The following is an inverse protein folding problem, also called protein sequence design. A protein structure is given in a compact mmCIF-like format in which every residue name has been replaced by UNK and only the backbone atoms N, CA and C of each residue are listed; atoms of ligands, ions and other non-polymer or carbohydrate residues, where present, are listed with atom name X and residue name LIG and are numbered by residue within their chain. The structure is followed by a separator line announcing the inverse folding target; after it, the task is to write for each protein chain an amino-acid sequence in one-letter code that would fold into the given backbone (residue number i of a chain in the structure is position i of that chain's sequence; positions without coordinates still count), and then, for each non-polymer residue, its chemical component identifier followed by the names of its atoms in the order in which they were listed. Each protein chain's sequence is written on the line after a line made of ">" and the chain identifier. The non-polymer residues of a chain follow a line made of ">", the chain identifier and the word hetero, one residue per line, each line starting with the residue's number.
data_IF_725891034573
#
_entry.id   IF_725891034573
#
_cell.length_a   1.000
_cell.length_b   1.000
_cell.length_c   1.000
_cell.angle_alpha   90.00
_cell.angle_beta   90.00
_cell.angle_gamma   90.00
#
_symmetry.space_group_name_H-M   'P 1'
#
loop_
_entity.id
_entity.type
_entity.pdbx_description
1 polymer ?
#
# COMPACT_ATOMS: atom_id res chain seq x y z
N UNK A 1 -34.82 -32.64 -67.24
CA UNK A 1 -34.23 -31.51 -66.57
C UNK A 1 -34.94 -30.42 -66.18
N UNK A 2 -34.99 -30.65 -64.66
CA UNK A 2 -35.53 -29.44 -63.97
C UNK A 2 -35.27 -29.90 -62.40
N UNK A 3 -34.87 -29.75 -61.77
CA UNK A 3 -34.32 -30.19 -60.69
C UNK A 3 -34.48 -29.21 -59.59
N UNK A 4 -35.71 -28.80 -58.73
CA UNK A 4 -35.97 -28.20 -57.70
C UNK A 4 -34.76 -27.98 -56.90
N UNK A 5 -34.76 -26.54 -56.58
CA UNK A 5 -33.68 -25.95 -55.96
C UNK A 5 -34.55 -26.05 -54.23
N UNK A 6 -33.31 -26.72 -53.52
CA UNK A 6 -32.89 -27.26 -51.92
C UNK A 6 -34.23 -25.33 -51.78
N UNK A 7 -35.23 -25.58 -50.21
CA UNK A 7 -34.88 -25.05 -49.35
C UNK A 7 -34.42 -24.60 -48.64
N UNK A 8 -33.61 -23.36 -48.20
CA UNK A 8 -32.97 -22.43 -47.58
C UNK A 8 -33.94 -22.64 -46.51
N UNK A 9 -33.64 -22.99 -45.31
CA UNK A 9 -34.29 -23.00 -43.96
C UNK A 9 -33.29 -21.70 -43.59
N UNK A 10 -33.71 -20.26 -43.51
CA UNK A 10 -33.48 -19.52 -42.54
C UNK A 10 -33.56 -19.82 -41.29
N UNK A 11 -32.59 -20.03 -40.55
CA UNK A 11 -32.25 -20.60 -38.51
C UNK A 11 -32.37 -18.69 -38.10
N UNK A 12 -33.53 -18.51 -37.11
CA UNK A 12 -33.49 -17.28 -36.75
C UNK A 12 -31.94 -17.09 -36.14
N UNK A 13 -31.33 -15.97 -35.75
CA UNK A 13 -29.93 -15.53 -34.66
C UNK A 13 -30.80 -15.11 -33.48
N UNK A 14 -31.20 -16.12 -32.75
CA UNK A 14 -31.76 -16.28 -31.49
C UNK A 14 -31.26 -17.59 -30.35
N UNK A 15 -29.88 -18.06 -30.91
CA UNK A 15 -29.57 -19.23 -30.20
C UNK A 15 -27.74 -19.11 -30.15
N UNK A 16 -26.98 -17.82 -30.05
CA UNK A 16 -25.76 -17.52 -29.27
C UNK A 16 -26.14 -17.29 -27.83
N UNK A 17 -25.96 -18.68 -27.31
CA UNK A 17 -25.24 -18.98 -26.01
C UNK A 17 -25.65 -18.34 -25.13
N UNK A 18 -26.44 -18.02 -23.85
CA UNK A 18 -26.35 -17.45 -22.96
C UNK A 18 -25.02 -18.39 -22.12
N UNK A 19 -24.05 -18.05 -22.74
CA UNK A 19 -22.95 -18.22 -21.25
C UNK A 19 -22.70 -17.06 -20.51
N UNK A 20 -24.27 -17.21 -19.71
CA UNK A 20 -24.08 -16.94 -18.68
C UNK A 20 -22.92 -17.75 -17.66
N UNK A 21 -22.02 -16.39 -17.47
CA UNK A 21 -20.78 -16.86 -16.77
C UNK A 21 -21.68 -16.59 -15.50
N UNK A 22 -21.75 -17.56 -14.73
CA UNK A 22 -21.98 -17.90 -13.45
C UNK A 22 -20.08 -17.45 -12.79
N UNK A 23 -19.94 -16.65 -12.41
CA UNK A 23 -19.41 -16.33 -11.70
C UNK A 23 -19.60 -17.06 -9.99
N UNK A 24 -18.89 -18.24 -10.08
CA UNK A 24 -19.04 -18.61 -8.94
C UNK A 24 -18.52 -18.30 -7.70
N UNK A 25 -19.19 -17.68 -6.42
CA UNK A 25 -19.12 -16.95 -5.46
C UNK A 25 -17.50 -17.17 -5.00
N UNK A 26 -16.80 -16.21 -5.41
CA UNK A 26 -15.42 -16.80 -5.27
C UNK A 26 -15.03 -17.03 -3.98
N UNK A 27 -14.18 -17.92 -3.19
CA UNK A 27 -14.40 -18.04 -1.86
C UNK A 27 -13.31 -17.42 -0.92
N UNK A 28 -14.22 -16.74 -0.23
CA UNK A 28 -13.89 -15.75 1.04
C UNK A 28 -13.27 -16.67 2.08
N UNK A 29 -12.58 -17.15 2.46
CA UNK A 29 -11.95 -17.64 3.75
C UNK A 29 -11.55 -16.85 4.41
N UNK A 30 -13.00 -16.44 5.88
CA UNK A 30 -12.71 -15.61 6.92
C UNK A 30 -12.90 -16.62 8.43
N UNK A 31 -11.90 -15.71 9.15
CA UNK A 31 -12.17 -16.13 10.45
C UNK A 31 -12.39 -15.12 11.40
N UNK A 32 -13.10 -15.15 12.55
CA UNK A 32 -13.27 -14.30 13.58
C UNK A 32 -12.21 -14.83 14.98
N UNK A 33 -11.42 -13.41 14.80
CA UNK A 33 -10.30 -13.75 16.14
C UNK A 33 -11.01 -13.31 17.44
N UNK A 34 -10.74 -14.04 18.12
CA UNK A 34 -11.23 -13.66 19.48
C UNK A 34 -10.22 -13.20 20.66
N UNK A 35 -9.04 -14.04 20.33
CA UNK A 35 -7.81 -13.84 21.16
C UNK A 35 -6.86 -13.69 20.14
N UNK A 36 -5.71 -12.76 20.44
CA UNK A 36 -4.53 -12.79 19.76
C UNK A 36 -3.59 -13.36 20.79
N UNK A 37 -2.55 -14.18 20.23
CA UNK A 37 -1.09 -14.26 21.08
C UNK A 37 -0.19 -13.07 21.53
N UNK A 38 -0.14 -12.57 22.71
CA UNK A 38 0.67 -11.28 23.00
C UNK A 38 -0.19 -10.39 23.36
N UNK A 39 -1.58 -10.53 23.09
CA UNK A 39 -2.45 -9.48 23.93
C UNK A 39 -2.68 -9.94 25.22
N UNK A 40 -2.50 -8.63 25.62
CA UNK A 40 -2.31 -8.65 27.67
C UNK A 40 -3.66 -8.54 27.93
N UNK A 41 -4.68 -8.03 27.25
CA UNK A 41 -5.76 -8.25 28.06
C UNK A 41 -7.10 -8.68 28.07
N UNK A 42 -6.38 -9.95 27.11
CA UNK A 42 -7.17 -10.80 27.44
C UNK A 42 -8.11 -11.48 26.17
N UNK A 43 -9.22 -11.94 26.00
CA UNK A 43 -10.15 -11.58 24.64
C UNK A 43 -10.43 -9.96 24.09
N UNK A 44 -10.18 -9.84 22.58
CA UNK A 44 -9.80 -8.39 22.19
C UNK A 44 -11.10 -7.64 22.14
N UNK A 45 -10.92 -6.54 22.86
CA UNK A 45 -12.48 -5.84 23.11
C UNK A 45 -12.91 -5.45 21.91
N UNK A 46 -12.61 -5.73 20.62
CA UNK A 46 -13.01 -5.44 19.09
C UNK A 46 -13.28 -6.57 18.20
N UNK A 47 -13.81 -6.41 17.28
CA UNK A 47 -13.89 -7.69 16.22
C UNK A 47 -13.05 -7.37 15.54
N UNK A 48 -12.47 -8.40 15.36
CA UNK A 48 -11.24 -8.71 14.75
C UNK A 48 -11.46 -9.87 13.08
N UNK A 49 -11.69 -9.83 12.07
CA UNK A 49 -12.07 -10.72 11.07
C UNK A 49 -10.24 -10.94 10.40
N UNK A 50 -10.00 -12.12 10.36
CA UNK A 50 -8.72 -12.33 8.66
C UNK A 50 -9.10 -13.32 7.77
N UNK A 51 -8.68 -13.13 6.65
CA UNK A 51 -8.88 -14.07 5.75
C UNK A 51 -8.00 -13.73 4.33
N UNK A 52 -7.96 -14.82 3.66
CA UNK A 52 -7.77 -14.62 2.20
C UNK A 52 -8.86 -14.43 1.06
N UNK A 53 -8.51 -14.01 0.18
CA UNK A 53 -9.35 -13.06 -0.92
C UNK A 53 -8.65 -13.30 -2.26
N UNK A 54 -9.10 -14.47 -3.55
CA UNK A 54 -8.54 -14.74 -4.42
C UNK A 54 -8.82 -13.30 -5.26
N UNK A 55 -8.00 -12.71 -5.84
CA UNK A 55 -7.78 -11.67 -6.92
C UNK A 55 -7.56 -11.97 -8.49
N UNK A 56 -6.90 -13.25 -8.71
CA UNK A 56 -6.53 -13.89 -9.77
C UNK A 56 -6.97 -15.17 -9.71
N UNK A 57 -7.66 -15.64 -10.31
CA UNK A 57 -7.99 -17.56 -10.28
C UNK A 57 -6.69 -18.24 -11.16
N UNK A 58 -6.15 -17.45 -12.25
CA UNK A 58 -5.53 -18.24 -13.06
C UNK A 58 -4.24 -18.49 -12.56
N UNK A 59 -3.70 -17.80 -11.76
CA UNK A 59 -2.20 -17.51 -11.48
C UNK A 59 -2.19 -18.28 -9.40
N UNK A 60 -3.61 -18.11 -9.42
CA UNK A 60 -4.18 -18.10 -7.77
C UNK A 60 -3.51 -17.00 -6.88
N UNK A 61 -3.75 -16.17 -7.51
CA UNK A 61 -2.95 -14.97 -6.07
C UNK A 61 -4.12 -14.52 -5.33
N UNK A 62 -3.39 -14.46 -4.10
CA UNK A 62 -4.75 -14.28 -2.87
C UNK A 62 -4.14 -13.20 -1.77
N UNK A 63 -4.37 -12.06 -1.93
CA UNK A 63 -4.87 -11.14 -0.74
C UNK A 63 -4.81 -11.65 0.76
N UNK A 64 -4.27 -11.44 1.42
CA UNK A 64 -4.24 -11.78 3.02
C UNK A 64 -4.80 -10.41 3.44
N UNK A 65 -6.45 -10.21 4.36
CA UNK A 65 -6.71 -9.12 5.41
C UNK A 65 -6.91 -9.29 5.99
N UNK A 66 -6.88 -8.13 6.77
CA UNK A 66 -7.29 -7.96 8.33
C UNK A 66 -8.69 -6.99 8.51
N UNK A 67 -9.89 -7.49 8.73
CA UNK A 67 -10.99 -6.55 8.82
C UNK A 67 -11.52 -6.44 10.63
N UNK A 68 -11.84 -5.01 10.55
CA UNK A 68 -12.11 -4.28 12.23
C UNK A 68 -13.19 -3.83 12.23
N UNK A 69 -14.17 -4.70 12.14
CA UNK A 69 -15.27 -3.19 12.52
C UNK A 69 -15.83 -2.21 13.37
N UNK A 70 -16.56 -0.97 12.71
CA UNK A 70 -16.79 -0.13 13.87
C UNK A 70 -16.80 -0.80 15.45
N UNK A 71 -16.55 0.01 16.32
CA UNK A 71 -16.82 -0.11 17.30
C UNK A 71 -17.77 0.57 18.21
N UNK A 72 -18.60 1.71 17.03
CA UNK A 72 -19.41 2.36 17.25
C UNK A 72 -20.60 1.65 16.51
N UNK A 73 -20.62 1.37 15.57
CA UNK A 73 -21.93 0.93 14.64
C UNK A 73 -21.38 0.43 13.12
N UNK A 74 -21.29 -0.83 13.11
CA UNK A 74 -20.55 -1.56 11.98
C UNK A 74 -21.58 -1.23 10.80
N UNK A 75 -22.73 -1.00 11.13
CA UNK A 75 -23.87 -1.06 9.54
C UNK A 75 -23.85 0.22 9.18
N UNK A 76 -23.77 1.21 9.94
CA UNK A 76 -24.10 2.59 9.20
C UNK A 76 -22.32 3.40 9.13
N UNK A 77 -21.71 2.70 9.92
CA UNK A 77 -19.85 3.74 9.87
C UNK A 77 -19.43 3.44 8.63
N UNK A 78 -18.70 4.12 8.23
CA UNK A 78 -18.15 4.09 6.66
C UNK A 78 -16.75 3.04 6.71
N UNK A 79 -17.02 2.54 5.72
CA UNK A 79 -16.07 1.30 5.24
C UNK A 79 -14.52 2.07 4.64
N UNK A 80 -13.21 1.70 5.24
CA UNK A 80 -12.43 2.44 4.63
C UNK A 80 -11.57 1.01 4.04
N UNK A 81 -11.20 1.20 3.38
CA UNK A 81 -9.64 0.15 3.10
C UNK A 81 -8.89 0.48 2.80
N UNK A 82 -7.53 0.58 3.52
CA UNK A 82 -5.94 1.13 4.25
C UNK A 82 -5.35 0.16 3.36
N UNK A 83 -4.26 0.81 2.75
CA UNK A 83 -3.45 0.27 1.91
C UNK A 83 -2.26 1.12 2.47
N UNK A 84 -1.05 0.33 3.18
CA UNK A 84 -0.12 0.78 3.10
C UNK A 84 1.00 0.44 2.43
N UNK A 85 1.99 1.70 1.97
CA UNK A 85 3.10 1.36 0.49
C UNK A 85 4.10 0.81 0.80
N UNK A 86 5.41 1.73 0.45
CA UNK A 86 6.20 0.43 0.13
C UNK A 86 7.08 0.90 -1.32
N UNK A 87 6.45 0.74 -2.55
CA UNK A 87 5.54 -0.72 -2.16
C UNK A 87 5.58 -1.95 -1.73
N UNK A 88 4.82 -2.86 -1.25
CA UNK A 88 5.32 -4.05 -0.59
C UNK A 88 5.28 -4.19 0.76
N UNK A 89 4.68 -3.18 1.48
CA UNK A 89 4.73 -2.86 2.82
C UNK A 89 3.36 -3.34 3.63
N UNK A 90 3.48 -4.22 4.41
CA UNK A 90 1.89 -4.67 5.01
C UNK A 90 1.49 -4.09 5.51
N UNK A 91 0.34 -3.80 5.44
CA UNK A 91 -1.15 -3.30 6.02
C UNK A 91 -1.10 -3.45 7.45
N UNK A 92 -0.75 -4.57 8.28
CA UNK A 92 -0.26 -4.89 9.61
C UNK A 92 0.32 -3.85 9.98
N UNK A 93 1.35 -2.83 9.57
CA UNK A 93 1.79 -1.84 9.94
C UNK A 93 0.68 -0.48 10.11
N UNK A 94 -0.26 -0.59 9.29
CA UNK A 94 -1.74 0.18 9.68
C UNK A 94 -2.44 0.00 11.08
N UNK A 95 -2.41 -1.46 10.77
CA UNK A 95 -3.42 -1.84 12.17
C UNK A 95 -2.71 -1.70 13.47
N UNK A 96 -1.52 -2.04 13.12
CA UNK A 96 -0.93 -1.81 14.71
C UNK A 96 0.05 -1.16 15.28
N UNK A 97 0.64 0.04 14.09
CA UNK A 97 1.78 1.03 14.55
C UNK A 97 0.59 2.13 14.21
N UNK A 98 -0.41 2.32 13.62
CA UNK A 98 -0.91 3.53 12.85
C UNK A 98 -2.20 3.67 13.49
N UNK A 99 -2.84 3.51 12.76
CA UNK A 99 -4.58 3.82 12.92
C UNK A 99 -4.87 2.72 13.63
N UNK A 100 -4.86 1.08 13.77
CA UNK A 100 -5.50 0.15 14.14
C UNK A 100 -5.67 0.01 15.71
N UNK A 101 -6.41 -0.94 16.22
CA UNK A 101 -6.84 -0.78 17.51
C UNK A 101 -5.81 -1.77 18.40
N UNK A 102 -4.41 -1.85 17.24
CA UNK A 102 -3.47 -2.51 18.08
C UNK A 102 -1.68 -1.81 17.84
N UNK A 103 -1.40 -2.08 19.53
CA UNK A 103 -0.41 -1.32 19.64
C UNK A 103 0.80 -2.43 19.93
N UNK A 104 2.08 -2.31 19.97
CA UNK A 104 3.33 -3.13 20.61
C UNK A 104 3.65 -2.32 21.71
N UNK A 105 3.67 -3.07 22.75
CA UNK A 105 4.36 -2.40 24.23
C UNK A 105 5.78 -2.04 23.90
N UNK A 106 6.83 -1.15 23.55
CA UNK A 106 7.76 -0.49 23.35
C UNK A 106 8.59 -1.23 24.56
N UNK A 107 8.84 -2.43 24.88
CA UNK A 107 9.51 -3.05 25.97
C UNK A 107 10.58 -3.72 25.58
N UNK A 108 11.73 -3.63 25.97
CA UNK A 108 12.86 -4.77 25.77
C UNK A 108 12.52 -6.31 25.80
N UNK A 109 12.32 -6.88 24.31
CA UNK A 109 11.92 -8.13 24.01
C UNK A 109 13.47 -9.03 24.24
N UNK A 110 13.17 -9.85 25.44
CA UNK A 110 14.06 -10.95 25.95
C UNK A 110 13.87 -12.75 25.29
N UNK A 111 13.35 -12.47 23.87
CA UNK A 111 12.83 -13.36 23.43
C UNK A 111 11.72 -14.23 23.87
N UNK A 112 10.53 -13.37 24.13
CA UNK A 112 9.33 -13.70 24.50
C UNK A 112 8.50 -13.15 23.54
N UNK A 113 7.48 -13.74 23.31
CA UNK A 113 6.43 -12.82 21.91
C UNK A 113 5.94 -11.58 22.74
N UNK A 114 6.47 -10.78 21.62
CA UNK A 114 5.81 -9.42 21.79
C UNK A 114 5.04 -9.14 22.23
N UNK A 115 4.44 -8.31 23.11
CA UNK A 115 3.24 -7.96 23.93
C UNK A 115 2.82 -6.90 23.06
N UNK A 116 0.74 -6.76 22.99
CA UNK A 116 -0.09 -6.45 22.23
C UNK A 116 -0.60 -5.43 23.17
N UNK A 117 -1.21 -4.56 23.46
CA UNK A 117 -2.13 -3.61 23.77
C UNK A 117 -3.05 -2.90 23.02
N UNK A 118 -4.38 -2.35 23.61
CA UNK A 118 -5.67 -2.01 22.94
C UNK A 118 -5.03 -0.48 22.88
N UNK A 119 -5.12 -0.28 21.56
CA UNK A 119 -4.94 1.49 20.91
C UNK A 119 -6.17 2.36 21.39
N UNK A 120 -6.41 3.21 22.36
CA UNK A 120 -7.69 4.12 22.04
C UNK A 120 -7.75 5.42 21.71
N UNK A 121 -6.80 5.08 20.51
CA UNK A 121 -6.97 6.78 19.34
C UNK A 121 -7.34 5.87 17.98
N UNK A 122 -8.12 4.49 18.39
CA UNK A 122 -7.70 3.61 16.74
C UNK A 122 -8.63 4.61 16.10
N UNK A 123 -8.96 4.73 14.30
CA UNK A 123 -9.68 4.63 13.65
C UNK A 123 -11.09 3.69 13.28
N UNK A 124 -10.87 2.80 14.15
CA UNK A 124 -12.46 1.63 14.37
C UNK A 124 -13.36 1.92 15.33
N UNK A 125 -12.80 3.54 15.58
CA UNK A 125 -13.99 4.07 17.21
C UNK A 125 -15.20 4.30 15.81
N UNK A 126 -14.87 4.92 15.05
CA UNK A 126 -15.74 5.42 14.11
C UNK A 126 -16.09 4.76 12.75
N UNK A 127 -15.22 3.89 12.15
CA UNK A 127 -14.99 2.88 10.63
C UNK A 127 -14.88 1.45 10.85
N UNK A 128 -15.47 1.12 10.37
CA UNK A 128 -14.95 -0.52 9.80
C UNK A 128 -13.51 -0.01 8.87
N UNK A 129 -12.82 -0.79 8.89
CA UNK A 129 -11.36 -1.09 8.25
C UNK A 129 -11.21 -2.37 7.50
N UNK A 130 -10.93 -1.98 6.54
CA UNK A 130 -10.12 -3.23 5.84
C UNK A 130 -8.43 -3.44 5.74
N UNK A 131 -7.72 -3.62 6.39
CA UNK A 131 -6.15 -3.43 6.16
C UNK A 131 -6.01 -4.70 5.08
N UNK A 132 -5.21 -4.11 4.01
CA UNK A 132 -5.16 -5.40 3.00
C UNK A 132 -3.67 -5.45 2.52
N UNK A 133 -2.98 -6.40 2.90
CA UNK A 133 -1.75 -6.71 2.17
C UNK A 133 -1.58 -6.96 1.13
N UNK A 134 -1.31 -6.29 0.63
CA UNK A 134 -1.19 -5.77 -0.99
C UNK A 134 0.08 -5.24 -1.60
N UNK A 135 0.87 -5.07 -2.82
CA UNK A 135 0.31 -6.39 -3.97
C UNK A 135 0.48 -7.35 -3.26
N UNK A 136 0.29 -8.93 -3.85
CA UNK A 136 1.38 -10.14 -4.25
C UNK A 136 2.56 -9.95 -3.53
N UNK A 137 2.44 -10.59 -2.90
CA UNK A 137 3.88 -11.03 -1.76
C UNK A 137 4.40 -10.30 -0.76
N UNK A 138 3.13 -9.07 -0.58
CA UNK A 138 3.25 -8.22 1.00
C UNK A 138 2.81 -9.34 1.97
N UNK A 139 3.48 -9.24 3.37
CA UNK A 139 2.86 -9.83 4.19
C UNK A 139 2.56 -11.24 4.06
N UNK A 140 1.22 -11.51 4.43
CA UNK A 140 0.57 -13.03 4.15
C UNK A 140 -0.07 -13.42 2.59
N UNK A 141 0.13 -12.35 1.59
CA UNK A 141 -0.63 -12.29 0.40
C UNK A 141 0.76 -13.19 -0.11
N UNK A 142 0.35 -13.81 -1.27
CA UNK A 142 1.05 -15.05 -1.89
C UNK A 142 0.16 -15.00 -3.52
N UNK A 143 0.78 -16.11 -4.20
CA UNK A 143 0.53 -16.73 -5.61
C UNK A 143 0.82 -18.34 -5.43
N UNK A 144 0.48 -18.77 -6.11
CA UNK A 144 -0.18 -20.44 -5.97
C UNK A 144 1.17 -20.53 -7.65
N UNK A 145 1.14 -19.73 -8.37
CA UNK A 145 1.58 -19.99 -9.38
C UNK A 145 3.17 -18.53 -9.20
N UNK A 146 4.56 -18.60 -9.73
CA UNK A 146 5.73 -17.91 -9.85
C UNK A 146 5.35 -16.50 -10.51
N UNK A 147 4.71 -16.60 -11.74
CA UNK A 147 4.20 -15.39 -12.67
C UNK A 147 3.29 -14.73 -12.24
N UNK A 148 2.30 -14.76 -11.23
CA UNK A 148 1.09 -14.54 -10.13
C UNK A 148 2.01 -13.76 -9.18
N UNK A 149 3.43 -13.01 -9.16
CA UNK A 149 4.18 -12.35 -8.13
C UNK A 149 4.38 -11.22 -9.17
N UNK A 150 4.47 -11.41 -10.36
CA UNK A 150 4.67 -10.13 -11.19
C UNK A 150 3.10 -9.19 -10.99
N UNK A 151 3.66 -7.79 -10.54
CA UNK A 151 2.90 -6.65 -10.42
C UNK A 151 3.57 -5.44 -10.98
N UNK A 152 2.13 -4.17 -10.97
CA UNK A 152 2.62 -2.95 -11.55
C UNK A 152 1.78 -1.84 -10.80
N UNK A 153 1.94 -0.66 -10.68
CA UNK A 153 0.89 0.41 -10.14
C UNK A 153 -0.31 0.12 -10.64
N UNK A 154 -0.75 -0.13 -12.20
CA UNK A 154 -1.77 -0.32 -12.73
C UNK A 154 -2.38 -1.87 -11.98
N UNK A 155 -1.49 -3.18 -11.96
CA UNK A 155 -2.21 -4.14 -12.18
C UNK A 155 -2.44 -4.56 -10.33
N UNK A 156 -1.63 -3.56 -9.52
CA UNK A 156 -2.19 -3.73 -7.97
C UNK A 156 -3.67 -2.77 -8.15
N UNK A 157 -3.81 -1.94 -8.81
CA UNK A 157 -5.24 -1.27 -8.35
C UNK A 157 -6.44 -1.70 -8.73
N UNK A 158 -6.08 -2.29 -10.27
CA UNK A 158 -7.66 -3.20 -10.58
C UNK A 158 -7.31 -4.64 -9.97
N UNK A 159 -6.19 -4.97 -9.12
CA UNK A 159 -6.52 -6.40 -8.03
C UNK A 159 -7.13 -5.94 -6.55
N UNK A 160 -6.87 -4.27 -6.23
CA UNK A 160 -7.66 -4.08 -5.16
C UNK A 160 -9.02 -3.71 -5.49
N UNK A 161 -9.30 -2.98 -6.65
CA UNK A 161 -10.78 -2.79 -6.92
C UNK A 161 -11.70 -3.77 -7.01
N UNK A 162 -10.94 -5.14 -7.18
CA UNK A 162 -11.97 -6.83 -7.42
C UNK A 162 -12.63 -6.88 -5.71
N UNK A 163 -11.95 -6.30 -4.72
CA UNK A 163 -12.50 -6.29 -2.99
C UNK A 163 -13.89 -5.80 -3.15
N UNK A 164 -14.56 -4.86 -3.69
CA UNK A 164 -15.35 -4.56 -3.77
C UNK A 164 -16.39 -5.31 -4.74
N UNK A 165 -16.11 -6.46 -5.29
CA UNK A 165 -17.04 -7.27 -6.15
C UNK A 165 -17.78 -7.98 -4.56
N UNK A 166 -17.05 -7.79 -3.45
CA UNK A 166 -17.42 -8.89 -2.23
C UNK A 166 -19.07 -7.72 -1.33
N UNK A 167 -19.92 -8.75 -1.03
CA UNK A 167 -21.73 -8.23 -0.99
C UNK A 167 -21.64 -7.20 0.32
N UNK A 168 -20.56 -7.90 1.65
CA UNK A 168 -21.05 -7.54 3.12
C UNK A 168 -21.55 -6.14 3.55
N UNK A 169 -20.67 -5.36 2.34
CA UNK A 169 -20.30 -3.75 2.77
C UNK A 169 -21.35 -2.81 1.80
N UNK A 170 -21.65 -3.67 0.84
CA UNK A 170 -22.38 -2.40 -0.68
C UNK A 170 -23.13 -1.36 0.15
N UNK A 171 -23.70 -1.08 1.25
CA UNK A 171 -24.40 0.03 1.49
C UNK A 171 -24.13 0.90 2.42
N UNK A 172 -22.52 1.18 3.10
CA UNK A 172 -21.98 1.54 3.66
C UNK A 172 -21.15 2.59 2.85
N UNK A 173 -20.83 4.01 3.57
CA UNK A 173 -19.83 4.97 2.53
C UNK A 173 -18.59 4.12 2.61
N UNK A 174 -18.09 4.33 1.35
CA UNK A 174 -16.71 3.85 0.93
C UNK A 174 -15.64 4.84 0.96
N UNK A 175 -14.47 4.79 1.91
CA UNK A 175 -13.40 5.47 1.72
C UNK A 175 -12.07 4.75 1.10
N UNK A 176 -11.58 5.01 -0.17
CA UNK A 176 -10.03 4.34 -0.10
C UNK A 176 -8.85 5.11 0.41
N UNK A 177 -8.15 4.35 1.30
CA UNK A 177 -6.95 5.52 1.69
C UNK A 177 -5.64 4.52 2.22
N UNK A 178 -4.84 5.49 2.25
CA UNK A 178 -3.12 4.45 2.21
C UNK A 178 -2.20 5.66 2.68
N UNK A 179 -0.98 5.32 2.67
CA UNK A 179 0.35 6.30 3.14
C UNK A 179 1.73 5.76 1.86
N UNK A 180 2.00 6.79 1.88
CA UNK A 180 3.25 6.62 1.34
C UNK A 180 3.24 6.20 -0.60
N UNK A 181 4.09 5.25 -0.52
CA UNK A 181 4.07 4.48 -2.00
C UNK A 181 2.46 4.51 -2.21
N UNK A 182 1.31 3.94 -1.47
CA UNK A 182 0.13 4.36 -1.75
C UNK A 182 -0.63 5.57 -2.42
N UNK A 183 -0.06 6.28 -1.88
CA UNK A 183 -0.43 8.05 -3.02
C UNK A 183 -0.37 7.34 -4.43
N UNK A 184 0.52 6.57 -5.15
CA UNK A 184 0.56 6.26 -6.24
C UNK A 184 -0.66 5.57 -6.82
N UNK A 185 -1.36 4.69 -6.22
CA UNK A 185 -2.41 3.50 -6.21
C UNK A 185 -3.73 4.26 -6.26
N UNK A 186 -3.89 4.75 -4.89
CA UNK A 186 -5.26 4.72 -4.32
C UNK A 186 -6.42 6.15 -5.21
N UNK A 187 -5.49 7.34 -6.17
CA UNK A 187 -5.94 7.77 -7.08
C UNK A 187 -6.84 7.00 -7.98
N UNK A 188 -5.81 6.21 -8.22
CA UNK A 188 -5.63 5.01 -9.87
C UNK A 188 -7.28 4.44 -9.49
N UNK A 189 -7.12 3.66 -8.18
CA UNK A 189 -8.28 3.24 -7.81
C UNK A 189 -9.85 3.30 -7.82
N UNK A 190 -9.82 4.81 -7.18
CA UNK A 190 -10.88 5.84 -7.02
C UNK A 190 -11.47 6.06 -8.38
N UNK A 191 -10.40 6.28 -9.24
CA UNK A 191 -10.74 6.49 -10.43
C UNK A 191 -11.56 5.45 -11.30
N UNK A 192 -10.81 4.27 -11.85
CA UNK A 192 -11.61 3.09 -11.45
C UNK A 192 -13.00 2.58 -10.96
N UNK A 193 -13.20 2.63 -9.86
CA UNK A 193 -14.22 2.46 -9.57
C UNK A 193 -15.52 3.67 -9.58
N UNK A 194 -14.59 4.66 -10.47
CA UNK A 194 -15.60 6.00 -10.06
C UNK A 194 -15.94 5.92 -11.53
N UNK A 195 -15.24 5.35 -12.98
CA UNK A 195 -15.80 4.90 -14.12
C UNK A 195 -16.47 3.73 -14.42
N UNK A 196 -16.37 2.49 -13.37
CA UNK A 196 -17.48 1.30 -13.36
C UNK A 196 -19.14 2.11 -13.01
N UNK A 197 -18.75 3.16 -11.83
CA UNK A 197 -20.09 3.82 -11.41
C UNK A 197 -20.72 4.62 -13.22
N UNK A 198 -20.00 5.07 -13.54
CA UNK A 198 -20.78 5.85 -14.99
C UNK A 198 -21.04 4.60 -16.30
N UNK A 199 -20.61 3.12 -16.18
CA UNK A 199 -20.89 2.30 -17.10
C UNK A 199 -21.92 1.57 -16.74
N UNK A 200 -22.53 1.31 -15.23
CA UNK A 200 -23.88 0.81 -14.51
C UNK A 200 -23.56 -0.50 -14.66
N UNK A 201 -22.18 -0.87 -14.12
CA UNK A 201 -21.65 -2.08 -13.74
C UNK A 201 -21.69 -2.34 -12.22
N UNK A 202 -22.44 -3.26 -11.73
CA UNK A 202 -22.32 -3.67 -10.75
C UNK A 202 -23.07 -2.73 -9.27
N UNK A 203 -23.59 -3.29 -8.04
CA UNK A 203 -24.03 -2.64 -6.98
C UNK A 203 -23.12 -1.48 -6.56
N UNK A 204 -23.73 -0.38 -6.98
CA UNK A 204 -22.59 0.83 -6.91
C UNK A 204 -22.67 1.73 -5.90
N UNK A 205 -21.20 0.96 -5.22
CA UNK A 205 -20.62 1.19 -3.92
C UNK A 205 -20.56 2.63 -3.52
N UNK A 206 -20.98 3.31 -2.48
CA UNK A 206 -21.17 4.50 -1.89
C UNK A 206 -19.93 5.27 -1.75
N UNK A 207 -18.68 5.22 -3.11
CA UNK A 207 -17.79 6.03 -2.88
C UNK A 207 -18.25 7.21 -2.74
N UNK A 208 -17.14 8.10 -1.12
CA UNK A 208 -17.39 9.69 -0.29
C UNK A 208 -15.95 10.35 -1.11
N UNK A 209 -15.07 9.16 -1.00
CA UNK A 209 -13.78 10.00 -1.39
C UNK A 209 -12.44 9.00 -0.81
N UNK A 210 -11.30 9.72 -0.95
CA UNK A 210 -10.31 9.18 -0.51
C UNK A 210 -9.06 9.50 0.39
N UNK A 211 -7.95 9.36 1.18
CA UNK A 211 -7.66 9.58 2.08
C UNK A 211 -6.07 9.45 1.69
N UNK A 212 -5.05 9.96 1.70
CA UNK A 212 -3.47 9.76 1.29
C UNK A 212 -2.53 10.72 2.23
N UNK A 213 -1.86 9.50 3.41
CA UNK A 213 -0.76 10.28 4.20
C UNK A 213 0.15 10.02 3.55
N UNK A 214 1.00 11.04 3.60
CA UNK A 214 2.17 11.21 3.11
C UNK A 214 2.91 10.86 1.71
N UNK A 215 2.04 11.36 0.89
CA UNK A 215 1.87 9.76 -0.46
C UNK A 215 3.11 10.58 -0.93
N UNK A 216 3.72 9.53 -1.71
CA UNK A 216 4.21 9.70 -3.72
C UNK A 216 3.31 10.25 -4.19
N UNK A 217 3.36 11.60 -4.51
CA UNK A 217 2.61 11.65 -6.22
C UNK A 217 3.40 11.58 -7.39
N UNK A 218 4.58 12.28 -7.59
CA UNK A 218 5.21 12.37 -8.72
C UNK A 218 6.63 12.33 -8.21
N UNK A 219 7.40 11.35 -9.37
CA UNK A 219 8.90 11.27 -8.87
C UNK A 219 9.54 12.24 -8.61
N UNK A 220 9.38 13.09 -9.73
CA UNK A 220 10.06 14.45 -10.18
C UNK A 220 9.35 15.48 -8.76
N UNK A 221 8.01 15.65 -8.44
CA UNK A 221 7.53 16.51 -7.74
C UNK A 221 8.61 15.90 -6.02
N UNK A 222 8.06 15.30 -5.61
CA UNK A 222 8.92 14.83 -4.82
C UNK A 222 10.17 14.85 -4.59
N UNK A 223 10.87 14.51 -5.18
CA UNK A 223 12.23 14.30 -5.24
C UNK A 223 12.86 15.74 -5.23
N UNK A 224 12.62 16.55 -6.03
CA UNK A 224 12.59 18.08 -5.83
C UNK A 224 12.22 18.87 -4.92
N UNK A 225 11.33 18.17 -4.29
CA UNK A 225 10.97 19.26 -3.02
C UNK A 225 11.50 19.05 -1.57
N UNK A 226 12.31 18.29 -1.94
CA UNK A 226 13.25 18.13 -0.53
C UNK A 226 14.68 19.16 -0.29
N UNK A 227 14.41 19.60 -1.53
CA UNK A 227 15.29 20.66 -1.67
C UNK A 227 15.22 22.14 -1.13
N UNK A 228 13.80 22.51 -1.29
CA UNK A 228 13.51 23.52 -0.35
C UNK A 228 12.46 23.23 0.73
N UNK A 229 12.40 21.93 1.15
CA UNK A 229 12.08 21.76 2.29
C UNK A 229 13.02 21.67 3.35
N UNK A 230 14.38 20.66 2.72
CA UNK A 230 15.63 21.02 3.33
C UNK A 230 16.42 22.25 3.97
N UNK A 231 16.12 23.30 3.33
CA UNK A 231 16.70 24.68 3.37
C UNK A 231 15.61 25.22 4.53
N UNK A 232 14.44 25.27 4.35
CA UNK A 232 13.19 25.79 5.20
C UNK A 232 13.19 25.17 6.93
N UNK A 233 13.92 23.60 6.43
CA UNK A 233 14.43 23.19 8.29
C UNK A 233 15.75 23.73 8.49
N UNK A 234 16.60 24.44 8.02
CA UNK A 234 17.82 24.79 8.45
C UNK A 234 19.06 23.19 8.51
N UNK A 235 18.36 22.35 7.60
CA UNK A 235 19.14 21.30 7.53
C UNK A 235 20.51 21.80 6.17
N UNK A 236 20.14 22.70 5.42
CA UNK A 236 21.45 23.23 4.47
C UNK A 236 21.26 24.31 4.17
N UNK A 237 22.73 25.20 3.27
CA UNK A 237 23.00 26.43 3.37
C UNK A 237 22.05 26.59 2.39
N UNK A 238 22.19 28.43 2.11
CA UNK A 238 21.61 29.29 0.79
C UNK A 238 22.36 28.83 0.39
N UNK A 239 23.34 29.30 0.17
CA UNK A 239 24.36 28.80 -1.18
C UNK A 239 24.40 26.90 -1.77
N UNK A 240 23.97 26.46 -0.74
CA UNK A 240 24.01 25.06 -1.87
C UNK A 240 22.37 24.93 -1.94
N UNK A 241 21.48 25.71 -1.54
CA UNK A 241 20.34 25.53 -2.07
C UNK A 241 20.18 26.65 -3.35
N UNK A 242 20.75 27.63 -3.51
CA UNK A 242 20.90 28.36 -4.74
C UNK A 242 21.76 27.97 -5.92
N UNK A 243 22.71 27.19 -5.61
CA UNK A 243 23.69 26.27 -6.57
C UNK A 243 22.77 25.16 -7.29
N UNK A 244 22.16 24.32 -6.26
CA UNK A 244 21.39 22.90 -7.08
C UNK A 244 20.17 23.58 -7.76
N UNK A 245 19.74 24.57 -6.96
CA UNK A 245 18.40 25.08 -7.87
C UNK A 245 18.87 25.82 -9.27
N UNK A 246 19.97 26.18 -9.13
CA UNK A 246 20.38 27.16 -10.78
C UNK A 246 21.23 25.97 -11.52
N UNK A 247 21.93 24.78 -11.00
CA UNK A 247 22.72 24.14 -11.80
C UNK A 247 21.84 22.67 -12.32
N UNK A 248 20.81 22.79 -11.50
CA UNK A 248 19.73 21.54 -11.88
C UNK A 248 18.55 22.32 -12.19
N UNK A 249 18.18 23.14 -12.53
CA UNK A 249 16.78 23.71 -13.40
C UNK A 249 16.41 22.90 -14.30
N UNK A 250 14.95 22.79 -13.57
CA UNK A 250 14.26 21.70 -14.84
C UNK A 250 14.35 20.03 -14.65
N UNK A 251 15.33 19.66 -13.90
CA UNK A 251 15.91 18.28 -14.29
C UNK A 251 15.36 18.00 -13.34
N UNK A 252 15.02 16.05 -13.28
CA UNK A 252 14.68 15.70 -12.01
C UNK A 252 15.94 15.21 -11.41
N UNK A 253 16.16 15.46 -9.73
CA UNK A 253 16.50 15.24 -9.24
C UNK A 253 16.81 13.81 -8.49
N UNK A 254 15.99 12.72 -8.66
CA UNK A 254 16.25 11.48 -8.50
C UNK A 254 17.07 10.63 -9.62
N UNK A 255 17.28 11.35 -11.44
CA UNK A 255 18.03 10.84 -12.16
C UNK A 255 18.19 12.23 -12.91
N UNK A 256 18.97 12.93 -12.36
CA UNK A 256 20.40 14.36 -12.96
C UNK A 256 20.71 13.80 -14.25
N UNK A 257 20.27 14.84 -14.86
CA UNK A 257 20.52 14.61 -16.69
C UNK A 257 22.28 15.09 -16.62
N UNK A 258 22.44 16.47 -15.98
CA UNK A 258 24.15 16.85 -15.97
C UNK A 258 24.65 16.30 -14.79
N UNK A 259 26.26 15.80 -15.34
CA UNK A 259 27.32 15.76 -14.22
C UNK A 259 27.19 16.41 -13.01
N UNK A 260 27.27 17.97 -13.40
CA UNK A 260 27.37 19.51 -12.91
C UNK A 260 25.89 19.13 -11.40
N UNK A 261 25.07 18.84 -12.11
CA UNK A 261 23.90 18.59 -11.31
C UNK A 261 23.39 17.06 -10.32
N UNK A 262 24.24 16.09 -10.76
CA UNK A 262 24.53 15.00 -10.11
C UNK A 262 25.57 15.49 -8.79
N UNK A 263 26.52 15.97 -9.06
CA UNK A 263 27.42 16.20 -8.02
C UNK A 263 26.97 17.02 -7.09
N UNK A 264 25.56 17.93 -7.19
CA UNK A 264 25.53 18.93 -6.06
C UNK A 264 24.13 17.57 -5.66
N UNK A 265 23.25 17.20 -6.05
CA UNK A 265 22.79 16.23 -5.23
C UNK A 265 23.28 15.21 -4.80
N UNK A 266 24.16 15.20 -4.97
CA UNK A 266 25.27 13.88 -4.33
C UNK A 266 25.70 14.65 -3.05
N UNK A 267 26.47 16.12 -2.71
CA UNK A 267 26.49 16.66 -1.70
C UNK A 267 25.09 16.83 -0.94
N UNK A 268 24.11 17.34 -1.32
CA UNK A 268 22.89 17.11 -0.62
C UNK A 268 22.52 16.04 -0.19
N UNK A 269 22.63 14.96 -0.74
CA UNK A 269 22.44 13.43 -0.19
C UNK A 269 23.14 13.31 0.52
N UNK A 270 24.57 14.04 1.10
CA UNK A 270 25.83 13.46 2.01
C UNK A 270 25.25 14.18 3.07
N UNK A 271 25.37 15.33 3.19
CA UNK A 271 24.90 16.33 4.17
C UNK A 271 22.89 15.57 4.64
N UNK A 272 21.91 14.65 4.07
CA UNK A 272 21.34 14.00 4.74
C UNK A 272 21.55 12.70 5.25
N UNK A 273 22.56 12.23 5.03
CA UNK A 273 22.82 10.56 5.37
C UNK A 273 23.23 10.13 6.49
N UNK A 274 23.17 11.41 7.79
CA UNK A 274 23.31 10.68 8.95
C UNK A 274 21.78 11.27 9.87
N UNK A 275 20.54 12.01 8.87
CA UNK A 275 19.55 12.03 9.35
C UNK A 275 18.26 10.90 9.04
N UNK A 276 17.48 11.13 10.34
CA UNK A 276 16.13 9.60 10.02
C UNK A 276 15.35 10.90 9.06
N UNK A 277 15.28 10.21 7.83
CA UNK A 277 14.61 10.54 6.43
C UNK A 277 13.20 10.56 6.68
N UNK A 278 12.70 10.29 7.47
CA UNK A 278 11.05 10.12 7.64
C UNK A 278 11.16 10.67 8.29
N UNK A 279 11.46 11.15 9.33
CA UNK A 279 11.60 12.01 10.85
C UNK A 279 12.77 12.48 11.16
N UNK A 280 12.99 13.95 10.33
CA UNK A 280 14.36 14.65 10.95
C UNK A 280 15.01 15.03 12.15
N UNK A 281 13.69 15.26 13.13
CA UNK A 281 13.71 15.69 14.55
C UNK A 281 13.87 14.15 15.56
N UNK A 282 14.13 12.92 15.07
CA UNK A 282 14.53 11.52 15.53
C UNK A 282 15.86 11.33 15.26
N UNK A 283 16.61 10.51 16.25
CA UNK A 283 17.85 9.53 16.21
C UNK A 283 18.08 8.92 14.44
N UNK A 284 19.01 8.61 13.93
CA UNK A 284 18.97 7.68 13.11
C UNK A 284 19.03 6.48 13.63
N UNK A 285 18.26 5.63 13.34
CA UNK A 285 17.97 4.02 13.70
C UNK A 285 18.07 3.42 12.91
N UNK A 286 18.25 2.01 13.16
CA UNK A 286 18.50 0.57 12.69
C UNK A 286 16.65 0.37 11.83
N UNK A 287 16.68 0.12 10.64
CA UNK A 287 15.67 -0.18 10.11
C UNK A 287 15.43 -1.77 10.33
N UNK A 288 14.16 -2.24 10.44
CA UNK A 288 14.01 -3.60 10.68
C UNK A 288 13.47 -4.46 9.02
N UNK A 289 14.06 -3.63 8.15
CA UNK A 289 14.10 -4.34 6.89
C UNK A 289 14.77 -4.04 6.07
N UNK A 290 16.00 -3.48 6.54
CA UNK A 290 17.38 -3.13 5.90
C UNK A 290 17.70 -4.22 5.02
N UNK A 291 17.97 -4.00 3.50
CA UNK A 291 18.26 -4.92 2.32
C UNK A 291 19.90 -4.84 3.15
N UNK A 292 20.89 -6.38 2.77
CA UNK A 292 21.71 -6.32 2.84
C UNK A 292 22.43 -5.56 1.67
N UNK A 293 22.94 -3.94 1.89
CA UNK A 293 23.32 -3.42 0.81
C UNK A 293 22.93 -2.03 1.37
N UNK A 294 22.43 -1.67 2.22
CA UNK A 294 22.06 0.10 2.26
C UNK A 294 23.44 0.58 3.48
N UNK A 295 24.45 -0.32 3.43
CA UNK A 295 25.70 0.32 4.00
C UNK A 295 26.44 0.49 2.26
N UNK A 296 26.10 2.17 1.69
CA UNK A 296 26.92 2.94 0.81
C UNK A 296 26.18 2.36 -0.41
N UNK A 297 25.33 3.40 -0.86
CA UNK A 297 25.46 3.85 -2.45
C UNK A 297 26.08 4.60 -3.43
N UNK A 298 27.02 3.20 -2.82
CA UNK A 298 28.98 3.67 -3.38
C UNK A 298 29.27 2.55 -4.21
N UNK A 299 28.82 3.27 -5.73
CA UNK A 299 29.60 1.94 -6.86
C UNK A 299 29.08 0.74 -7.10
N UNK A 300 28.65 0.55 -8.36
CA UNK A 300 29.08 0.66 -9.62
C UNK A 300 27.72 -0.08 -10.48
N UNK A 301 27.35 0.81 -11.49
CA UNK A 301 27.51 0.18 -13.11
C UNK A 301 28.56 -0.78 -13.32
N UNK A 302 28.31 -2.35 -13.31
CA UNK A 302 28.53 -3.23 -14.07
C UNK A 302 29.23 -4.26 -12.66
N UNK A 303 28.39 -4.97 -12.59
CA UNK A 303 28.54 -6.26 -12.34
C UNK A 303 27.55 -7.74 -12.67
N UNK A 304 27.62 -8.30 -13.06
CA UNK A 304 26.64 -9.36 -13.54
C UNK A 304 26.10 -10.41 -12.53
N UNK A 305 24.96 -10.70 -12.75
CA UNK A 305 24.51 -12.12 -12.24
C UNK A 305 25.17 -12.90 -11.47
N UNK A 306 25.39 -12.73 -10.03
CA UNK A 306 25.50 -14.00 -8.80
C UNK A 306 24.36 -14.45 -8.43
N UNK A 307 23.94 -15.80 -8.70
CA UNK A 307 22.93 -16.87 -8.31
C UNK A 307 23.28 -16.75 -6.67
N UNK A 308 22.56 -15.71 -6.23
CA UNK A 308 22.41 -15.91 -4.44
C UNK A 308 21.41 -16.96 -3.96
N UNK A 309 21.55 -18.17 -3.19
CA UNK A 309 20.41 -18.49 -2.89
C UNK A 309 20.30 -17.76 -1.66
N UNK A 310 19.69 -16.90 -1.71
CA UNK A 310 19.10 -15.82 -0.49
C UNK A 310 18.40 -16.48 1.22
N UNK A 311 19.87 -16.91 1.89
CA UNK A 311 18.87 -17.02 2.89
C UNK A 311 18.34 -15.71 3.98
N UNK A 312 17.48 -15.27 3.64
CA UNK A 312 17.25 -14.18 4.72
C UNK A 312 17.70 -13.55 5.74
N UNK A 313 18.55 -12.06 6.16
CA UNK A 313 18.96 -11.92 7.60
C UNK A 313 17.85 -11.94 8.05
N UNK A 314 18.10 -11.87 9.72
CA UNK A 314 17.29 -11.21 10.23
C UNK A 314 17.09 -10.01 11.09
N UNK A 315 16.10 -8.96 10.94
CA UNK A 315 16.56 -7.84 11.05
C UNK A 315 17.58 -7.47 12.55
N UNK A 316 17.74 -6.42 12.15
CA UNK A 316 19.15 -5.65 12.47
C UNK A 316 18.55 -5.34 14.47
N UNK A 317 18.61 -5.41 15.56
CA UNK A 317 17.62 -5.20 16.83
C UNK A 317 18.11 -3.70 16.83
N UNK A 318 16.92 -3.14 16.98
CA UNK A 318 17.31 -1.33 16.83
C UNK A 318 17.11 -1.23 18.54
N UNK A 319 17.66 0.54 18.99
CA UNK A 319 17.25 0.61 20.36
C UNK A 319 15.87 0.93 20.69
N UNK A 320 15.76 0.44 21.82
CA UNK A 320 14.06 0.46 22.34
C UNK A 320 13.61 1.90 22.42
N UNK A 321 14.67 2.70 22.28
CA UNK A 321 14.24 4.15 22.11
C UNK A 321 14.30 4.30 20.69
N UNK A 322 14.02 3.88 20.01
CA UNK A 322 14.26 4.15 18.32
C UNK A 322 12.60 3.76 18.24
N UNK A 323 11.80 4.73 17.21
CA UNK A 323 10.28 4.20 16.58
C UNK A 323 10.49 2.82 16.05
N UNK A 324 11.53 2.63 15.42
CA UNK A 324 12.09 1.27 14.48
C UNK A 324 11.95 -0.12 15.04
N UNK A 325 11.66 0.29 16.73
CA UNK A 325 11.64 -0.77 18.04
C UNK A 325 10.21 -1.49 17.86
N UNK A 326 9.18 -1.32 17.27
CA UNK A 326 8.15 -1.63 17.40
C UNK A 326 7.60 -2.08 16.11
N UNK A 327 8.77 -2.08 14.73
CA UNK A 327 8.96 -2.65 13.46
C UNK A 327 9.66 -4.11 13.83
N UNK A 328 10.84 -4.24 14.68
CA UNK A 328 11.31 -5.29 14.79
C UNK A 328 10.76 -6.12 16.24
N UNK A 329 9.61 -5.73 16.91
CA UNK A 329 8.74 -6.61 17.66
C UNK A 329 7.39 -7.04 16.72
N UNK A 330 7.28 -5.96 15.66
CA UNK A 330 5.56 -6.78 14.62
C UNK A 330 6.79 -7.80 14.01
N UNK A 331 7.80 -7.52 13.42
CA UNK A 331 8.30 -9.03 12.54
C UNK A 331 8.54 -9.77 13.59
N UNK A 332 9.07 -10.37 14.79
CA UNK A 332 8.88 -11.26 15.55
C UNK A 332 7.56 -11.95 15.94
N UNK A 333 6.42 -11.02 15.85
CA UNK A 333 5.02 -11.41 16.47
C UNK A 333 4.71 -12.19 15.24
N UNK A 334 4.68 -11.47 14.24
CA UNK A 334 4.06 -11.52 12.98
C UNK A 334 4.74 -13.49 12.46
N UNK A 335 6.01 -13.72 12.54
CA UNK A 335 7.07 -14.72 12.88
C UNK A 335 6.69 -15.76 13.70
N UNK A 336 6.25 -15.64 14.57
CA UNK A 336 5.63 -16.65 15.50
C UNK A 336 4.62 -17.84 15.31
N UNK A 337 4.71 -18.85 15.29
CA UNK A 337 3.91 -20.34 14.92
C UNK A 337 2.60 -19.99 15.57
N UNK A 338 2.20 -19.69 16.70
CA UNK A 338 0.96 -19.57 17.41
C UNK A 338 0.15 -18.21 16.94
N UNK A 339 1.04 -17.01 16.71
CA UNK A 339 0.32 -16.06 16.13
C UNK A 339 -0.11 -16.05 14.43
N UNK A 340 0.50 -16.84 13.55
CA UNK A 340 0.05 -17.38 12.50
C UNK A 340 -0.60 -18.27 12.43
N UNK A 341 -0.59 -19.00 13.27
CA UNK A 341 -1.83 -20.25 13.32
C UNK A 341 -3.51 -19.33 14.33
N UNK A 342 -3.16 -18.45 15.09
CA UNK A 342 -4.36 -17.71 15.15
C UNK A 342 -4.85 -16.76 14.72
N UNK A 343 -3.85 -16.12 13.70
CA UNK A 343 -4.46 -15.44 12.44
C UNK A 343 -4.96 -16.34 11.00
N UNK A 344 -4.63 -17.92 11.16
CA UNK A 344 -5.53 -18.71 10.23
C UNK A 344 -4.93 -18.30 8.61
N UNK A 345 -2.70 -18.26 9.07
CA UNK A 345 -2.23 -18.50 7.65
C UNK A 345 -2.05 -19.83 7.33
N UNK A 346 -2.19 -19.39 5.52
CA UNK A 346 -2.20 -20.95 4.80
C UNK A 346 -0.97 -21.58 5.46
N UNK A 347 -0.52 -22.73 5.61
CA UNK A 347 0.78 -23.56 5.74
C UNK A 347 1.66 -23.15 4.25
N UNK A 348 3.00 -23.00 4.45
CA UNK A 348 3.71 -23.52 3.23
C UNK A 348 3.68 -22.29 2.20
N UNK A 349 2.60 -21.45 2.54
CA UNK A 349 2.52 -20.42 1.33
C UNK A 349 3.43 -19.02 1.61
N UNK A 350 3.81 -18.44 2.32
CA UNK A 350 4.82 -17.74 3.10
C UNK A 350 5.92 -18.01 4.29
N UNK A 351 7.01 -18.29 3.70
CA UNK A 351 8.22 -18.72 4.73
C UNK A 351 8.34 -18.09 5.93
N UNK A 352 8.41 -16.23 5.40
CA UNK A 352 8.83 -15.53 6.70
C UNK A 352 8.28 -14.17 6.13
N UNK A 353 7.02 -13.39 7.00
CA UNK A 353 6.61 -12.41 7.14
C UNK A 353 7.84 -11.26 7.20
N UNK A 354 7.78 -10.32 5.97
CA UNK A 354 8.64 -9.10 6.55
C UNK A 354 7.49 -7.83 6.26
N UNK A 355 8.13 -7.06 7.14
CA UNK A 355 6.90 -5.79 7.41
C UNK A 355 6.87 -4.97 5.82
N UNK A 356 8.39 -4.54 5.01
CA UNK A 356 8.00 -4.19 3.80
C UNK A 356 9.14 -5.48 2.97
N UNK A 357 8.59 -6.32 1.68
CA UNK A 357 9.43 -7.41 1.07
C UNK A 357 9.72 -6.23 -0.15
N UNK A 358 10.84 -5.51 -0.16
CA UNK A 358 11.77 -5.00 -1.18
C UNK A 358 12.00 -5.95 -2.33
N UNK A 359 11.87 -7.11 -2.58
CA UNK A 359 12.51 -7.98 -3.73
C UNK A 359 11.10 -8.38 -3.80
N UNK A 360 10.08 -7.66 -3.96
CA UNK A 360 9.04 -7.77 -5.29
C UNK A 360 9.13 -7.88 -6.48
N UNK A 361 8.34 -8.65 -7.24
CA UNK A 361 8.90 -8.77 -8.74
C UNK A 361 7.76 -7.65 -9.50
N UNK A 362 8.39 -5.92 -9.22
CA UNK A 362 7.40 -4.96 -9.19
C UNK A 362 7.66 -3.87 -10.27
N UNK A 363 6.76 -3.15 -11.31
CA UNK A 363 6.98 -2.71 -12.41
C UNK A 363 6.14 -1.00 -11.41
N UNK A 364 7.14 0.04 -11.79
CA UNK A 364 6.27 1.25 -11.17
C UNK A 364 5.63 1.55 -12.20
N UNK A 365 5.05 1.66 -13.10
CA UNK A 365 4.26 2.25 -14.36
C UNK A 365 3.67 3.41 -14.04
N UNK A 366 3.64 4.08 -13.09
CA UNK A 366 2.19 5.56 -12.51
C UNK A 366 3.70 5.93 -12.00
N UNK A 367 3.82 7.15 -12.84
CA UNK A 367 5.31 8.27 -12.78
C UNK A 367 4.73 9.14 -11.77
N UNK A 368 3.17 9.65 -12.23
CA UNK A 368 2.70 10.73 -11.52
C UNK A 368 1.31 10.45 -11.42
N UNK A 369 0.84 10.53 -10.59
CA UNK A 369 -0.70 10.20 -10.35
C UNK A 369 -1.42 11.59 -10.39
N UNK A 370 -0.70 12.67 -10.55
CA UNK A 370 -1.68 14.29 -10.22
C UNK A 370 -2.73 14.43 -11.06
N UNK A 371 -2.47 13.69 -12.29
CA UNK A 371 -3.77 13.60 -13.66
C UNK A 371 -4.73 13.16 -12.93
N UNK A 372 -4.57 12.09 -12.68
CA UNK A 372 -5.90 11.07 -11.46
C UNK A 372 -6.26 12.16 -10.41
N UNK A 373 -5.40 12.69 -9.48
CA UNK A 373 -6.33 13.87 -8.58
C UNK A 373 -7.04 14.68 -8.99
N UNK A 374 -6.42 15.05 -10.35
CA UNK A 374 -7.21 16.28 -11.20
C UNK A 374 -8.55 15.97 -11.88
N UNK A 375 -8.86 14.99 -12.46
CA UNK A 375 -10.07 14.04 -12.75
C UNK A 375 -10.67 13.75 -11.45
N UNK A 376 -10.74 12.99 -10.56
CA UNK A 376 -11.45 12.55 -9.51
C UNK A 376 -12.05 13.80 -8.96
N UNK A 377 -10.95 14.51 -8.32
CA UNK A 377 -11.34 16.17 -8.03
C UNK A 377 -12.20 16.64 -8.91
N UNK A 378 -12.47 17.22 -10.11
CA UNK A 378 -12.97 17.81 -11.10
C UNK A 378 -14.34 16.91 -11.40
N UNK A 379 -14.43 15.27 -11.05
CA UNK A 379 -16.00 14.76 -10.61
C UNK A 379 -16.49 15.07 -9.62
N UNK A 380 -16.09 15.56 -8.26
CA UNK A 380 -16.34 16.51 -7.07
C UNK A 380 -16.28 15.47 -6.29
N UNK A 381 -15.27 13.93 -6.26
CA UNK A 381 -14.68 13.54 -5.04
C UNK A 381 -14.43 14.28 -3.90
N UNK A 382 -14.30 14.05 -2.75
CA UNK A 382 -13.17 14.36 -1.73
C UNK A 382 -12.06 13.79 -1.57
N UNK A 383 -11.12 14.76 -1.19
CA UNK A 383 -10.26 13.65 -1.16
C UNK A 383 -9.10 14.48 0.18
N UNK A 384 -8.55 13.79 0.65
CA UNK A 384 -7.79 14.64 2.11
C UNK A 384 -5.97 14.00 1.68
N UNK A 385 -5.56 14.95 1.36
CA UNK A 385 -4.25 15.21 1.14
C UNK A 385 -3.19 16.19 2.43
N UNK A 386 -3.00 16.05 3.42
CA UNK A 386 -1.91 16.76 3.92
C UNK A 386 -0.89 17.62 3.05
N UNK A 387 -0.50 16.80 2.57
CA UNK A 387 0.66 17.92 1.41
C UNK A 387 -0.13 18.60 0.05
N UNK A 388 -1.26 18.08 -0.55
CA UNK A 388 -1.41 18.63 -1.57
C UNK A 388 -2.56 20.01 -1.22
N UNK A 389 -2.85 20.27 0.27
CA UNK A 389 -2.78 21.37 0.24
C UNK A 389 -1.66 22.23 0.79
N UNK A 390 -0.40 22.06 1.04
CA UNK A 390 0.22 22.83 1.24
C UNK A 390 0.95 23.15 -0.37
N UNK A 391 0.65 22.61 -1.22
CA UNK A 391 0.87 22.83 -2.80
C UNK A 391 0.38 23.71 -3.34
N UNK A 392 0.33 24.83 -2.94
CA UNK A 392 -0.47 26.12 -3.58
C UNK A 392 -0.79 25.54 -5.42
N UNK A 393 -2.27 25.03 -5.31
CA UNK A 393 -2.89 24.57 -6.99
C UNK A 393 -2.91 25.82 -7.60
N UNK A 394 -2.13 26.72 -7.29
CA UNK A 394 -1.81 28.14 -8.18
C UNK A 394 -1.12 27.54 -9.72
N UNK A 395 -0.23 26.46 -9.55
CA UNK A 395 0.58 26.27 -10.64
C UNK A 395 0.20 25.25 -12.27
N UNK A 396 -1.22 25.16 -11.16
CA UNK A 396 -2.51 23.72 -12.16
C UNK A 396 -3.70 24.84 -12.26
N UNK A 397 -4.06 26.00 -11.67
CA UNK A 397 -5.49 26.60 -11.66
C UNK A 397 -6.45 26.68 -11.48
N UNK A 398 -6.77 26.06 -10.19
CA UNK A 398 -8.10 25.57 -9.91
C UNK A 398 -7.62 26.47 -8.34
N UNK A 399 -8.80 27.50 -8.05
CA UNK A 399 -10.10 27.73 -7.00
C UNK A 399 -10.53 26.60 -6.18
N UNK A 400 -10.24 26.25 -4.99
CA UNK A 400 -11.29 26.17 -4.09
C UNK A 400 -11.87 26.71 -3.36
N UNK A 401 -13.11 26.75 -3.34
CA UNK A 401 -14.17 27.45 -2.34
C UNK A 401 -14.05 26.65 -1.32
N UNK A 402 -13.61 27.82 -0.35
CA UNK A 402 -13.84 27.59 1.11
C UNK A 402 -14.92 26.66 1.98
#
# INVERSE_FOLDING_TARGET
>A
MALGRPQWFVVPPFLFLLLCSMTMPNHLSAVTITHLPGFLQGALPFSLETGYITVDEVYGVEFFYYFVESERNSTVDPLVVWLNGGPGCSAFSGLALEIGPLKFKSEECNGSLPNLVYNPYTWTKFANIIFLDSPVGTGFSFSHHPKGYESSDKSWSKQTQWLFEHQKFISNPLYIAGDSYAGKVVPVIVQLISEEKDFGMHPTFKLQGYMIGNPLTGDKIDCNARIPFALGMGLISEELFETVTKLCKGQNYQYPETALCASQIQIFEDFLSDIMWSHILESKCALASSKPGNKVRERSMLMMQENSTILWRKPEVPDVKCRTYANYLMYLWANNAETRKALHVKKGTVKEWQRCNDDLAYTEDVKSNMDYHINITTRGWRTYCPRIQAMGMHEYGLEMDE
#
